data_IF_167415123693
#
_entry.id   IF_167415123693
#
_cell.length_a   1.000
_cell.length_b   1.000
_cell.length_c   1.000
_cell.angle_alpha   90.00
_cell.angle_beta   90.00
_cell.angle_gamma   90.00
#
_symmetry.space_group_name_H-M   'P 1'
#
loop_
_entity.id
_entity.type
_entity.pdbx_description
1 polymer ?
#
# COMPACT_ATOMS: atom_id res chain seq x y z
N UNK A 1 5.12 17.45 -6.82
CA UNK A 1 5.59 16.19 -8.36
C UNK A 1 6.10 15.12 -7.52
N UNK A 2 6.37 14.92 -6.38
CA UNK A 2 6.88 13.64 -4.62
C UNK A 2 5.84 12.46 -5.84
N UNK A 3 4.59 13.18 -4.80
CA UNK A 3 3.13 11.66 -5.29
C UNK A 3 2.96 11.09 -6.69
N UNK A 4 3.60 12.26 -7.74
CA UNK A 4 3.30 11.48 -9.30
C UNK A 4 4.64 10.58 -9.42
N UNK A 5 5.86 10.45 -9.18
CA UNK A 5 6.97 9.76 -8.91
C UNK A 5 6.19 8.39 -8.55
N UNK A 6 5.88 8.66 -7.15
CA UNK A 6 5.58 6.95 -6.72
C UNK A 6 4.45 6.50 -6.97
N UNK A 7 3.69 7.30 -7.31
CA UNK A 7 2.10 6.48 -8.41
C UNK A 7 3.22 5.71 -9.28
N UNK A 8 3.86 6.62 -9.87
CA UNK A 8 4.46 5.73 -11.35
C UNK A 8 5.81 4.85 -10.96
N UNK A 9 6.22 4.84 -9.83
CA UNK A 9 6.90 3.78 -9.80
C UNK A 9 5.96 2.49 -9.55
N UNK A 10 4.95 2.98 -8.09
CA UNK A 10 4.25 1.77 -7.56
C UNK A 10 3.63 1.04 -8.73
N UNK A 11 2.53 1.37 -9.48
CA UNK A 11 2.12 1.67 -10.56
C UNK A 11 1.71 0.63 -11.39
N UNK A 12 3.14 0.12 -11.78
CA UNK A 12 3.81 -1.29 -12.27
C UNK A 12 3.45 -2.58 -11.55
N UNK A 13 4.08 -2.26 -10.59
CA UNK A 13 3.59 -3.90 -9.70
C UNK A 13 2.43 -4.01 -9.45
N UNK A 14 2.00 -2.90 -8.72
CA UNK A 14 0.38 -3.05 -8.30
C UNK A 14 -0.46 -3.78 -9.59
N UNK A 15 -0.38 -2.78 -10.58
CA UNK A 15 -1.02 -3.39 -11.94
C UNK A 15 -0.81 -5.09 -12.15
N UNK A 16 -0.08 -5.13 -11.96
CA UNK A 16 -0.08 -6.75 -12.51
C UNK A 16 -0.13 -7.96 -11.59
N UNK A 17 -0.47 -7.71 -10.09
CA UNK A 17 -1.10 -8.38 -9.36
C UNK A 17 -2.89 -8.17 -9.47
N UNK A 18 -3.13 -6.99 -9.63
CA UNK A 18 -4.28 -7.16 -9.87
C UNK A 18 -5.18 -7.46 -11.07
N UNK A 19 -3.84 -7.45 -12.48
CA UNK A 19 -4.54 -8.00 -13.22
C UNK A 19 -4.40 -10.13 -13.42
N UNK A 20 -3.49 -10.71 -12.57
CA UNK A 20 -3.41 -12.05 -12.24
C UNK A 20 -4.37 -12.13 -11.31
N UNK A 21 -5.27 -11.31 -10.52
CA UNK A 21 -6.49 -11.60 -9.36
C UNK A 21 -7.63 -11.77 -10.79
N UNK A 22 -7.60 -10.79 -11.25
CA UNK A 22 -8.68 -10.61 -12.03
C UNK A 22 -8.88 -11.63 -13.17
N UNK A 23 -7.59 -12.21 -14.03
CA UNK A 23 -7.71 -13.48 -14.99
C UNK A 23 -7.83 -14.45 -13.93
N UNK A 24 -8.34 -14.83 -12.69
CA UNK A 24 -8.64 -15.99 -12.26
C UNK A 24 -9.99 -16.41 -12.31
N UNK A 25 -11.04 -14.95 -12.15
CA UNK A 25 -12.44 -14.76 -12.46
C UNK A 25 -12.78 -15.71 -13.14
N UNK A 26 -14.03 -16.41 -13.19
CA UNK A 26 -14.68 -17.39 -14.33
C UNK A 26 -14.88 -16.74 -15.61
N UNK A 27 -14.62 -16.89 -16.50
CA UNK A 27 -15.32 -15.87 -17.96
C UNK A 27 -17.03 -16.18 -17.51
N UNK A 28 -17.29 -17.38 -17.14
CA UNK A 28 -18.81 -17.86 -17.07
C UNK A 28 -19.48 -16.28 -16.21
N UNK A 29 -18.82 -16.08 -15.45
CA UNK A 29 -19.51 -15.35 -14.64
C UNK A 29 -19.89 -13.97 -15.71
N UNK A 30 -18.88 -13.43 -16.38
CA UNK A 30 -19.09 -12.20 -17.59
C UNK A 30 -19.95 -12.53 -18.78
N UNK A 31 -19.99 -13.64 -18.89
CA UNK A 31 -20.66 -14.48 -20.25
C UNK A 31 -22.05 -14.00 -20.24
N UNK A 32 -22.58 -14.80 -18.73
CA UNK A 32 -24.18 -14.53 -17.95
C UNK A 32 -24.16 -13.50 -17.51
N UNK A 33 -23.81 -12.41 -17.15
CA UNK A 33 -24.25 -10.98 -16.74
C UNK A 33 -24.15 -10.34 -18.34
N UNK A 34 -23.68 -10.89 -19.37
CA UNK A 34 -23.86 -9.91 -20.63
C UNK A 34 -24.58 -10.51 -21.38
N UNK A 35 -24.95 -11.72 -21.64
CA UNK A 35 -25.75 -12.85 -22.21
C UNK A 35 -27.23 -12.63 -21.75
N UNK A 36 -27.45 -12.74 -20.26
CA UNK A 36 -28.96 -12.63 -19.57
C UNK A 36 -29.38 -11.17 -19.40
N UNK A 37 -28.67 -10.65 -18.96
CA UNK A 37 -28.96 -9.44 -17.91
C UNK A 37 -28.29 -8.03 -18.79
N UNK A 38 -27.95 -7.90 -20.04
CA UNK A 38 -27.32 -7.05 -20.54
C UNK A 38 -26.22 -6.31 -20.18
N UNK A 39 -25.54 -7.09 -19.40
CA UNK A 39 -24.69 -5.66 -18.06
C UNK A 39 -23.67 -5.07 -19.23
N UNK A 40 -23.82 -3.62 -19.50
CA UNK A 40 -22.46 -3.08 -19.94
C UNK A 40 -21.26 -3.20 -19.41
N UNK A 41 -19.88 -2.90 -19.83
CA UNK A 41 -18.77 -3.18 -19.46
C UNK A 41 -18.69 -2.50 -17.94
N UNK A 42 -19.25 -1.56 -17.43
CA UNK A 42 -18.82 -0.63 -15.76
C UNK A 42 -19.80 -1.77 -15.51
N UNK A 43 -20.98 -1.89 -15.39
CA UNK A 43 -21.98 -2.90 -14.27
C UNK A 43 -20.91 -4.33 -14.12
N UNK A 44 -20.43 -4.46 -15.29
CA UNK A 44 -19.38 -6.33 -14.96
C UNK A 44 -18.45 -5.58 -14.12
N UNK A 45 -17.42 -4.76 -14.07
CA UNK A 45 -16.70 -4.15 -13.14
C UNK A 45 -16.96 -4.09 -11.81
N UNK A 46 -17.99 -3.61 -11.42
CA UNK A 46 -18.87 -3.19 -10.07
C UNK A 46 -19.23 -4.21 -9.55
N UNK A 47 -20.31 -5.52 -10.23
CA UNK A 47 -20.98 -5.85 -10.08
C UNK A 47 -19.86 -7.31 -9.72
N UNK A 48 -19.12 -7.57 -10.62
CA UNK A 48 -18.85 -9.53 -10.69
C UNK A 48 -16.97 -8.95 -10.43
N UNK A 49 -16.33 -7.64 -11.51
CA UNK A 49 -15.20 -8.05 -11.01
C UNK A 49 -14.28 -7.45 -9.43
N UNK A 50 -14.95 -6.09 -8.87
CA UNK A 50 -14.63 -5.73 -7.97
C UNK A 50 -15.05 -6.52 -6.58
N UNK A 51 -15.82 -7.19 -6.46
CA UNK A 51 -16.61 -8.49 -5.31
C UNK A 51 -15.61 -9.71 -5.56
N UNK A 52 -15.27 -9.67 -6.91
CA UNK A 52 -14.23 -11.03 -6.89
C UNK A 52 -12.90 -10.84 -6.60
N UNK A 53 -12.30 -9.64 -6.88
CA UNK A 53 -10.92 -9.79 -6.43
C UNK A 53 -10.82 -8.75 -5.15
N UNK A 54 -12.40 -8.91 -4.35
CA UNK A 54 -12.39 -8.03 -3.25
C UNK A 54 -11.11 -8.44 -2.16
N UNK A 55 -11.07 -10.16 -1.59
CA UNK A 55 -10.06 -10.71 -0.94
C UNK A 55 -8.50 -9.90 -1.18
N UNK A 56 -8.31 -10.36 -2.60
CA UNK A 56 -6.84 -9.41 -3.51
C UNK A 56 -6.81 -7.93 -2.94
N UNK A 57 -7.35 -7.07 -2.99
CA UNK A 57 -7.44 -5.89 -3.05
C UNK A 57 -7.19 -5.70 -1.29
N UNK A 58 -8.17 -6.60 -0.22
CA UNK A 58 -7.77 -6.42 1.32
C UNK A 58 -6.52 -6.98 1.51
N UNK A 59 -5.94 -8.04 0.93
CA UNK A 59 -4.38 -8.48 1.34
C UNK A 59 -3.25 -7.22 0.62
N UNK A 60 -3.40 -6.79 -0.04
CA UNK A 60 -2.59 -6.06 -1.07
C UNK A 60 -3.15 -4.43 -0.09
N UNK A 61 -3.92 -4.30 0.75
CA UNK A 61 -4.15 -3.21 1.55
C UNK A 61 -3.47 -3.38 2.96
N UNK A 62 -3.59 -4.53 3.43
CA UNK A 62 -2.91 -4.78 4.29
C UNK A 62 -1.43 -4.54 4.30
N UNK A 63 -0.63 -5.56 3.34
CA UNK A 63 0.74 -5.22 3.13
C UNK A 63 1.28 -3.74 3.04
N UNK A 64 0.39 -2.55 2.17
CA UNK A 64 0.51 -1.64 1.60
C UNK A 64 0.73 -0.81 2.64
N UNK A 65 -0.29 -1.30 4.04
CA UNK A 65 -0.59 -0.24 5.45
C UNK A 65 0.80 -0.62 6.08
N UNK A 66 1.52 -2.03 5.78
CA UNK A 66 3.17 -2.27 6.40
C UNK A 66 4.27 -1.32 6.15
N UNK A 67 3.90 -1.34 4.65
CA UNK A 67 5.06 0.00 4.08
C UNK A 67 4.76 0.69 3.87
N UNK A 68 3.82 1.23 4.08
CA UNK A 68 3.31 3.10 4.39
C UNK A 68 4.23 3.93 4.94
N UNK A 69 4.62 3.13 6.21
CA UNK A 69 5.36 3.55 7.62
C UNK A 69 7.04 3.79 7.30
N UNK A 70 7.44 3.27 6.12
CA UNK A 70 9.41 3.34 5.93
C UNK A 70 8.60 3.93 4.57
N UNK A 71 7.51 4.25 3.60
CA UNK A 71 7.71 4.74 2.40
C UNK A 71 8.05 6.31 2.25
N UNK A 72 9.33 6.73 1.53
CA UNK A 72 9.86 7.47 1.58
C UNK A 72 10.73 8.17 1.82
N UNK A 73 11.56 7.23 2.98
CA UNK A 73 13.16 7.88 3.48
C UNK A 73 13.64 7.95 1.70
N UNK A 74 14.23 6.84 1.45
CA UNK A 74 15.28 7.24 0.54
C UNK A 74 15.02 8.04 -0.56
N UNK A 75 13.56 8.70 -1.04
CA UNK A 75 13.07 9.24 -2.29
C UNK A 75 13.33 10.54 -2.05
N UNK A 76 12.73 10.54 -0.38
CA UNK A 76 12.83 12.06 -0.31
C UNK A 76 13.95 12.63 0.08
N UNK A 77 15.41 11.85 0.57
CA UNK A 77 15.91 12.04 1.32
C UNK A 77 17.04 12.08 -0.38
N UNK A 78 16.95 11.50 -1.38
CA UNK A 78 17.24 11.67 -2.19
C UNK A 78 16.83 13.19 -3.46
N UNK A 79 15.72 13.62 -3.15
CA UNK A 79 15.77 15.01 -2.98
C UNK A 79 15.79 15.77 -2.21
N UNK A 80 16.31 15.94 -1.26
CA UNK A 80 16.78 16.61 -0.30
C UNK A 80 18.01 17.61 -0.38
N UNK A 81 17.19 18.43 -0.22
CA UNK A 81 18.64 19.83 -0.94
C UNK A 81 18.54 21.21 0.43
N UNK A 82 19.86 21.85 0.42
CA UNK A 82 19.67 22.80 1.20
C UNK A 82 18.71 23.72 1.15
N UNK A 83 18.01 24.25 0.07
CA UNK A 83 16.91 25.28 -0.58
C UNK A 83 15.48 24.48 -0.09
N UNK A 84 15.32 23.26 -0.17
CA UNK A 84 13.64 22.95 -0.01
C UNK A 84 13.87 22.28 1.32
N UNK A 85 14.50 22.03 2.39
CA UNK A 85 15.50 20.82 3.60
C UNK A 85 13.99 21.42 4.53
N UNK A 86 13.13 22.53 4.64
CA UNK A 86 12.14 23.06 5.79
C UNK A 86 11.15 22.24 5.35
N UNK A 87 10.48 21.82 4.01
CA UNK A 87 9.71 21.86 3.31
C UNK A 87 9.34 20.06 3.24
N UNK A 88 10.71 19.69 2.70
CA UNK A 88 10.76 18.58 2.29
C UNK A 88 11.62 17.48 3.30
N UNK A 89 12.03 17.75 4.89
CA UNK A 89 12.53 17.18 5.86
C UNK A 89 10.77 16.44 6.40
N UNK A 90 11.69 15.17 6.17
CA UNK A 90 10.32 14.82 7.00
C UNK A 90 11.15 13.39 8.14
N UNK A 91 10.05 13.45 9.20
CA UNK A 91 10.44 12.50 10.38
C UNK A 91 11.66 11.52 10.18
N UNK A 92 11.07 10.85 9.37
CA UNK A 92 12.48 9.50 8.89
C UNK A 92 13.59 10.31 8.45
N UNK A 93 14.06 11.41 7.66
CA UNK A 93 15.51 12.18 7.25
C UNK A 93 16.18 12.97 8.76
N UNK A 94 14.85 13.28 9.47
CA UNK A 94 15.40 13.67 11.01
C UNK A 94 16.12 13.36 11.52
N UNK A 95 15.25 11.74 11.54
CA UNK A 95 15.76 10.87 12.48
C UNK A 95 17.37 10.28 12.10
N UNK A 96 17.39 9.70 10.75
CA UNK A 96 18.93 9.43 10.33
C UNK A 96 19.51 10.60 9.86
N UNK A 97 20.03 11.89 10.54
CA UNK A 97 20.00 12.72 10.31
C UNK A 97 20.86 13.00 11.55
N UNK A 98 20.17 12.99 12.61
CA UNK A 98 20.71 12.93 14.01
C UNK A 98 21.07 11.74 14.47
N UNK A 99 20.46 10.55 14.34
CA UNK A 99 21.23 9.23 14.12
C UNK A 99 23.06 9.36 13.50
N UNK A 100 22.72 9.45 12.18
CA UNK A 100 23.81 8.47 11.98
C UNK A 100 24.96 10.41 11.52
N UNK A 101 24.76 11.10 11.34
CA UNK A 101 25.46 12.60 11.41
C UNK A 101 25.90 13.06 12.43
N UNK A 102 24.67 13.07 13.68
CA UNK A 102 25.31 13.58 15.17
C UNK A 102 25.69 12.66 16.12
N UNK A 103 25.94 10.96 15.35
CA UNK A 103 26.08 9.82 16.58
C UNK A 103 25.02 9.86 17.42
N UNK A 104 24.18 10.23 17.65
CA UNK A 104 22.92 9.85 18.36
C UNK A 104 22.32 8.61 18.12
N UNK A 105 22.28 7.22 17.94
CA UNK A 105 22.35 6.03 17.55
C UNK A 105 21.04 5.57 18.89
N UNK A 106 21.29 5.74 19.85
CA UNK A 106 20.36 5.61 20.73
C UNK A 106 18.93 6.10 20.75
N UNK A 107 18.46 7.17 20.46
CA UNK A 107 17.58 8.16 19.93
C UNK A 107 17.03 7.55 18.67
N UNK A 108 17.46 7.60 17.32
CA UNK A 108 17.50 6.61 16.06
C UNK A 108 17.09 5.15 16.20
N UNK A 109 17.64 4.33 17.02
CA UNK A 109 16.91 3.41 17.87
C UNK A 109 16.08 3.09 18.34
N UNK A 110 15.29 3.84 19.37
CA UNK A 110 14.29 3.91 19.72
C UNK A 110 13.06 4.71 19.52
N UNK A 111 13.33 5.20 18.17
CA UNK A 111 12.49 6.06 17.04
C UNK A 111 11.97 4.91 16.15
N UNK A 112 12.95 4.09 15.60
CA UNK A 112 12.92 3.19 14.88
C UNK A 112 11.87 1.95 15.52
N UNK A 113 12.06 1.31 16.81
CA UNK A 113 11.60 0.88 17.70
C UNK A 113 9.73 1.32 17.68
N UNK A 114 9.42 2.42 18.36
CA UNK A 114 8.87 2.97 17.81
C UNK A 114 7.64 2.72 16.77
N UNK A 115 8.62 3.44 15.60
CA UNK A 115 7.43 2.56 14.42
C UNK A 115 7.53 1.54 14.12
N UNK A 116 7.86 0.66 14.60
CA UNK A 116 7.82 -0.89 14.29
C UNK A 116 6.98 -1.56 14.94
N UNK A 117 6.87 -0.83 16.22
CA UNK A 117 5.30 -1.21 17.09
C UNK A 117 3.83 -0.37 16.64
N UNK A 118 4.15 0.40 16.21
CA UNK A 118 2.80 1.05 15.70
C UNK A 118 2.35 0.66 14.35
N UNK A 119 3.48 0.37 13.31
CA UNK A 119 3.16 -0.68 12.35
C UNK A 119 2.54 -2.09 12.29
N UNK A 120 3.01 -2.53 13.67
CA UNK A 120 2.90 -4.02 13.80
C UNK A 120 1.28 -4.22 14.41
N UNK A 121 1.21 -2.62 15.25
CA UNK A 121 -0.09 -2.30 15.84
C UNK A 121 -1.28 -2.04 14.27
N UNK A 122 -1.36 -1.64 13.18
CA UNK A 122 -1.43 -1.10 12.53
C UNK A 122 -2.03 -1.99 11.12
N UNK A 123 -1.05 -2.95 10.89
CA UNK A 123 -1.00 -4.15 10.05
C UNK A 123 -1.88 -5.15 10.99
N UNK A 124 -1.86 -5.45 12.10
CA UNK A 124 -2.83 -6.10 12.68
C UNK A 124 -4.26 -5.50 13.12
N UNK A 125 -4.32 -4.53 13.01
CA UNK A 125 -5.56 -4.32 12.99
C UNK A 125 -5.97 -3.83 12.21
N UNK A 126 -5.20 -4.12 10.82
CA UNK A 126 -5.77 -3.85 9.29
C UNK A 126 -6.14 -5.84 8.93
N UNK A 127 -5.35 -6.34 9.58
CA UNK A 127 -5.78 -7.69 9.13
C UNK A 127 -6.73 -8.68 10.13
N UNK A 128 -7.35 -7.93 11.00
CA UNK A 128 -8.06 -7.71 12.17
C UNK A 128 -9.55 -7.64 11.62
N UNK A 129 -9.53 -6.53 10.97
CA UNK A 129 -10.81 -5.78 10.36
C UNK A 129 -11.15 -6.83 8.89
N UNK A 130 -10.06 -7.25 8.18
CA UNK A 130 -10.35 -7.82 7.08
C UNK A 130 -10.81 -9.72 7.27
N UNK A 131 -10.71 -9.99 8.57
CA UNK A 131 -10.79 -11.32 8.80
C UNK A 131 -13.00 -10.32 9.53
N UNK A 132 -12.75 -9.70 9.80
CA UNK A 132 -13.90 -9.55 10.24
C UNK A 132 -15.24 -9.21 9.06
N UNK A 133 -14.64 -8.66 8.03
CA UNK A 133 -15.15 -8.50 7.03
C UNK A 133 -15.63 -9.85 5.65
N UNK A 134 -15.15 -10.88 6.06
CA UNK A 134 -15.17 -12.03 6.10
C UNK A 134 -14.18 -12.33 4.50
N UNK A 135 -13.53 -11.90 4.48
CA UNK A 135 -12.26 -11.95 3.37
C UNK A 135 -10.96 -12.92 3.99
N UNK A 136 -10.28 -13.53 3.59
CA UNK A 136 -9.18 -14.34 3.61
C UNK A 136 -8.43 -14.29 4.06
N UNK A 137 -8.44 -14.13 5.64
CA UNK A 137 -7.17 -13.15 6.73
C UNK A 137 -5.71 -13.86 5.97
N UNK A 138 -4.63 -12.88 6.43
CA UNK A 138 -2.93 -13.47 6.35
C UNK A 138 -2.51 -14.51 7.18
N UNK A 139 -3.42 -15.14 7.72
CA UNK A 139 -3.47 -16.22 9.14
C UNK A 139 -5.03 -16.64 9.61
#
# INVERSE_FOLDING_TARGET
MYILQVIWREAGWSTIIYLAAITAVDPQLYEAAKKMDGAGRLRQMWHITLPAIKSVIVVLLILKIGDTLELGFEHVYLLLNATNREVAEIFDTYVYTAGLKQGQFSYSTAVGLFKAAVGLILVMLANRLAKKFGEEGIY
#
